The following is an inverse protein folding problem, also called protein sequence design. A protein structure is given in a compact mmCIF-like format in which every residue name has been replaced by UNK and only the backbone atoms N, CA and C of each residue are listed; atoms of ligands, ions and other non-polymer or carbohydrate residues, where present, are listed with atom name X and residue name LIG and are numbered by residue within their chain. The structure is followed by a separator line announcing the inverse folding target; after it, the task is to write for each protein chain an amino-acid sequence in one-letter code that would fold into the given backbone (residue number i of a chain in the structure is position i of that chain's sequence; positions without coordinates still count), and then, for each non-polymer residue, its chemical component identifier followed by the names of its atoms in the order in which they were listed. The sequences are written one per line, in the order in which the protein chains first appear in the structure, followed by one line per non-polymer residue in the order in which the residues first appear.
data_IF_528783886154
#
_entry.id   IF_528783886154
#
_cell.length_a   1.000
_cell.length_b   1.000
_cell.length_c   1.000
_cell.angle_alpha   90.00
_cell.angle_beta   90.00
_cell.angle_gamma   90.00
#
_symmetry.space_group_name_H-M   'P 1'
#
loop_
_entity.id
_entity.type
_entity.pdbx_description
1 polymer ?
#
# COMPACT_ATOMS: atom_id res chain seq x y z
N UNK A 1 -27.10 5.78 6.34
CA UNK A 1 -26.01 5.58 4.94
C UNK A 1 -24.50 5.33 5.56
N UNK A 2 -23.96 4.02 4.99
CA UNK A 2 -22.73 3.40 5.54
C UNK A 2 -21.93 4.84 4.48
N UNK A 3 -20.92 5.32 5.22
CA UNK A 3 -20.48 6.51 4.04
C UNK A 3 -19.44 5.97 3.26
N UNK A 4 -19.78 6.52 2.34
CA UNK A 4 -18.92 6.31 0.72
C UNK A 4 -17.46 5.24 0.63
N UNK A 5 -16.67 6.53 1.44
CA UNK A 5 -15.07 5.48 1.79
C UNK A 5 -15.55 4.33 2.54
N UNK A 6 -15.96 4.36 3.60
CA UNK A 6 -16.17 2.65 4.26
C UNK A 6 -16.72 1.99 3.36
N UNK A 7 -17.46 1.92 2.38
CA UNK A 7 -17.81 1.04 1.42
C UNK A 7 -16.86 0.73 0.63
N UNK A 8 -16.49 1.58 -0.06
CA UNK A 8 -15.12 1.40 -1.16
C UNK A 8 -13.79 1.45 -0.62
N UNK A 9 -13.66 1.64 0.36
CA UNK A 9 -11.81 1.48 0.79
C UNK A 9 -11.88 0.77 2.06
N UNK A 10 -12.70 -0.11 2.60
CA UNK A 10 -12.64 -1.01 4.20
C UNK A 10 -11.70 -1.52 4.10
N UNK A 11 -11.33 -2.47 2.89
CA UNK A 11 -10.42 -3.24 2.33
C UNK A 11 -8.55 -2.65 2.94
N UNK A 12 -8.85 -1.38 1.95
CA UNK A 12 -7.27 -0.37 1.82
C UNK A 12 -6.95 0.08 3.52
N UNK A 13 -7.77 0.64 4.07
CA UNK A 13 -7.94 1.02 5.43
C UNK A 13 -7.52 0.49 6.36
N UNK A 14 -8.06 -0.88 6.72
CA UNK A 14 -7.86 -1.99 7.37
C UNK A 14 -6.62 -2.68 6.97
N UNK A 15 -6.01 -2.49 6.31
CA UNK A 15 -4.61 -3.09 5.54
C UNK A 15 -3.46 -1.94 5.79
N UNK A 16 -3.71 -0.52 5.41
CA UNK A 16 -2.99 0.82 6.04
C UNK A 16 -3.08 1.21 7.27
N UNK A 17 -4.10 0.55 8.51
CA UNK A 17 -4.05 0.89 9.62
C UNK A 17 -3.26 -0.48 10.81
N UNK A 18 -3.59 -1.62 9.89
CA UNK A 18 -2.38 -2.87 10.39
C UNK A 18 -0.85 -2.44 9.85
N UNK A 19 -0.50 -1.87 9.13
CA UNK A 19 1.09 -1.03 9.00
C UNK A 19 0.88 0.28 8.97
N UNK A 20 0.58 1.02 10.30
CA UNK A 20 0.80 2.21 11.08
C UNK A 20 0.75 3.50 9.90
N UNK A 21 0.43 3.12 8.79
CA UNK A 21 -0.47 3.70 7.64
C UNK A 21 -1.60 5.06 7.63
N UNK A 22 -2.42 4.40 8.54
CA UNK A 22 -3.67 5.13 8.70
C UNK A 22 -4.28 5.18 9.86
N UNK A 23 -4.06 5.86 10.71
CA UNK A 23 -4.95 5.88 12.16
C UNK A 23 -6.13 6.20 12.19
N UNK A 24 -5.92 4.45 12.78
CA UNK A 24 -7.64 4.73 13.71
C UNK A 24 -7.69 5.55 15.09
N UNK A 25 -9.09 5.70 15.91
CA UNK A 25 -9.38 6.71 16.34
C UNK A 25 -8.45 6.41 18.02
N UNK A 26 -7.59 5.72 17.62
CA UNK A 26 -6.50 5.49 18.96
C UNK A 26 -5.63 7.09 19.27
N UNK A 27 -5.02 6.80 20.69
CA UNK A 27 -4.00 8.20 20.97
C UNK A 27 -3.12 8.57 19.91
N UNK A 28 -3.17 9.64 19.44
CA UNK A 28 -2.50 10.30 18.20
C UNK A 28 -0.76 10.25 18.51
N UNK A 29 -0.54 10.00 19.71
CA UNK A 29 0.96 9.78 19.58
C UNK A 29 1.23 8.18 19.60
N UNK A 30 0.46 7.54 20.48
CA UNK A 30 1.20 6.18 20.59
C UNK A 30 0.93 5.14 19.01
N UNK A 31 -0.26 5.64 18.00
CA UNK A 31 -0.44 5.40 16.80
C UNK A 31 1.08 5.86 16.16
N UNK A 32 1.61 7.16 16.23
CA UNK A 32 2.88 7.57 15.60
C UNK A 32 4.12 7.10 16.08
N UNK A 33 4.16 6.51 17.40
CA UNK A 33 5.19 5.59 17.44
C UNK A 33 5.29 4.40 16.80
N UNK A 34 4.42 4.19 17.08
CA UNK A 34 4.32 2.50 15.91
C UNK A 34 4.15 2.43 15.01
N UNK A 35 4.01 3.46 14.26
CA UNK A 35 3.96 3.76 12.87
C UNK A 35 5.75 3.89 12.17
N UNK A 36 6.09 4.91 12.65
CA UNK A 36 7.91 5.15 13.05
C UNK A 36 8.65 4.46 12.81
N UNK A 37 8.03 3.43 14.16
CA UNK A 37 8.87 2.23 14.62
C UNK A 37 8.65 0.61 13.47
N UNK A 38 7.48 0.34 13.09
CA UNK A 38 7.29 0.22 11.94
C UNK A 38 8.05 0.07 10.23
N UNK A 39 8.21 1.75 10.11
CA UNK A 39 8.51 2.09 8.83
C UNK A 39 10.33 2.33 9.11
N UNK A 40 10.45 2.72 10.51
CA UNK A 40 12.08 2.19 10.34
C UNK A 40 13.07 0.84 10.35
N UNK A 41 11.73 -0.38 11.03
CA UNK A 41 12.51 -1.75 11.11
C UNK A 41 12.12 -2.21 9.62
N UNK A 42 11.15 -1.74 8.84
CA UNK A 42 10.95 -2.94 7.79
C UNK A 42 10.55 -2.15 6.57
N UNK A 43 10.73 -0.64 6.55
CA UNK A 43 11.33 -0.21 5.20
C UNK A 43 12.28 0.34 4.76
N UNK A 44 13.83 0.92 5.83
CA UNK A 44 14.49 1.02 5.75
C UNK A 44 15.69 0.22 5.67
N UNK A 45 15.70 -0.88 6.12
CA UNK A 45 16.68 -1.40 6.72
C UNK A 45 16.97 -2.38 5.08
N UNK A 46 16.52 -2.99 4.53
CA UNK A 46 16.63 -3.68 3.14
C UNK A 46 17.25 -2.95 2.05
N UNK A 47 16.60 -1.84 1.67
CA UNK A 47 17.43 -0.98 0.73
C UNK A 47 18.65 -0.43 1.14
N UNK A 48 19.29 -0.07 2.13
CA UNK A 48 20.26 0.23 2.68
C UNK A 48 20.97 -0.82 2.33
N UNK A 49 20.99 -1.92 3.02
CA UNK A 49 21.76 -3.24 2.99
C UNK A 49 21.92 -3.20 1.70
N UNK A 50 21.07 -3.68 0.88
CA UNK A 50 21.38 -3.50 -0.53
C UNK A 50 21.72 -2.99 -1.65
N UNK A 51 21.35 -1.56 -1.34
CA UNK A 51 22.79 -0.41 -1.98
C UNK A 51 24.18 -0.86 -1.35
N UNK A 52 24.41 -1.27 -0.12
CA UNK A 52 25.66 -0.87 0.28
C UNK A 52 26.07 -2.73 -0.12
N UNK A 53 25.00 -3.52 -0.71
CA UNK A 53 25.35 -4.88 -1.11
C UNK A 53 26.13 -4.13 -3.00
N UNK A 54 25.52 -3.61 -3.67
CA UNK A 54 25.76 -2.92 -4.81
C UNK A 54 27.23 -2.29 -4.59
N UNK A 55 27.42 -1.57 -3.99
CA UNK A 55 28.45 -0.65 -3.60
C UNK A 55 29.65 -1.65 -3.25
N UNK A 56 29.92 -2.72 -2.42
CA UNK A 56 30.41 -3.10 -2.29
C UNK A 56 31.01 -4.65 -3.41
N UNK A 57 29.81 -4.96 -4.46
CA UNK A 57 30.10 -5.64 -5.62
C UNK A 57 31.01 -5.72 -6.39
N UNK A 58 32.20 -6.22 -6.25
CA UNK A 58 33.14 -6.13 -7.59
C UNK A 58 32.62 -6.88 -8.87
N UNK A 59 31.69 -7.53 -9.11
CA UNK A 59 30.60 -7.83 -10.50
C UNK A 59 29.84 -7.95 -10.62
N UNK A 60 29.25 -7.57 -11.58
CA UNK A 60 27.88 -7.28 -12.19
C UNK A 60 27.67 -8.99 -12.83
N UNK A 61 26.80 -9.75 -11.97
CA UNK A 61 26.11 -10.74 -13.13
C UNK A 61 24.46 -10.93 -12.79
N UNK A 62 23.83 -11.47 -13.66
CA UNK A 62 22.35 -11.58 -13.90
C UNK A 62 21.40 -11.45 -12.72
N UNK A 63 22.11 -12.33 -11.43
CA UNK A 63 21.75 -12.15 -10.56
C UNK A 63 21.42 -10.82 -9.55
N UNK A 64 22.06 -10.01 -9.85
CA UNK A 64 22.49 -8.56 -9.23
C UNK A 64 21.50 -8.19 -9.99
N UNK A 65 20.77 -8.25 -11.10
CA UNK A 65 19.70 -7.57 -11.75
C UNK A 65 18.78 -7.93 -11.57
N UNK A 66 18.09 -8.81 -11.46
CA UNK A 66 17.12 -9.19 -10.80
C UNK A 66 16.85 -8.06 -8.62
N UNK A 67 17.78 -8.54 -7.96
CA UNK A 67 17.77 -7.74 -6.67
C UNK A 67 18.17 -6.47 -7.60
N UNK A 68 18.77 -5.73 -8.07
CA UNK A 68 18.45 -4.38 -8.33
C UNK A 68 16.97 -3.51 -8.65
N UNK A 69 16.28 -4.59 -9.14
CA UNK A 69 15.05 -3.94 -9.37
C UNK A 69 14.36 -3.91 -8.12
N UNK A 70 14.23 -5.09 -7.17
CA UNK A 70 13.77 -5.00 -6.20
C UNK A 70 13.94 -3.82 -4.84
N UNK A 71 15.37 -3.50 -4.94
CA UNK A 71 15.90 -3.12 -3.94
C UNK A 71 15.86 -1.42 -4.46
N UNK A 72 15.68 -1.39 -6.07
CA UNK A 72 14.79 0.49 -6.29
C UNK A 72 13.93 0.37 -5.92
N UNK A 73 13.19 -0.37 -6.20
CA UNK A 73 11.04 -0.76 -5.87
C UNK A 73 11.32 -0.58 -4.23
N UNK A 74 11.93 -0.83 -2.94
CA UNK A 74 12.23 -0.87 -1.61
C UNK A 74 12.33 0.58 -1.61
N UNK A 75 13.66 0.87 -2.58
CA UNK A 75 13.92 2.49 -1.66
C UNK A 75 12.83 3.79 -2.32
N UNK A 76 11.90 2.88 -3.29
CA UNK A 76 11.00 4.55 -3.92
C UNK A 76 9.67 3.99 -2.67
N UNK A 77 9.84 2.84 -2.20
CA UNK A 77 8.90 2.95 -0.69
C UNK A 77 9.25 3.79 0.00
N UNK A 78 10.29 3.85 0.14
CA UNK A 78 10.45 5.07 1.63
C UNK A 78 10.19 6.51 1.29
N UNK A 79 10.21 6.88 0.00
CA UNK A 79 9.19 8.12 -0.38
C UNK A 79 7.91 7.98 -0.60
N UNK A 80 7.52 7.37 -1.13
CA UNK A 80 5.91 6.95 -1.26
C UNK A 80 5.30 6.92 0.09
N UNK A 81 5.64 5.91 1.11
CA UNK A 81 4.72 5.80 2.45
C UNK A 81 4.99 6.47 3.48
N UNK A 82 6.35 7.41 2.91
CA UNK A 82 6.69 8.96 4.70
C UNK A 82 5.84 9.13 4.55
N UNK A 83 4.52 10.07 3.43
CA UNK A 83 3.72 10.73 3.81
C UNK A 83 2.41 10.62 4.36
N UNK A 84 2.63 9.39 4.29
CA UNK A 84 1.03 8.39 4.75
C UNK A 84 1.44 8.16 6.55
N UNK A 85 2.48 8.58 7.10
CA UNK A 85 2.89 8.49 8.43
C UNK A 85 3.36 10.33 9.11
N UNK A 86 3.75 11.05 8.30
CA UNK A 86 4.23 11.95 8.74
C UNK A 86 2.86 12.91 8.32
N UNK A 87 2.23 13.09 7.59
CA UNK A 87 1.01 13.77 7.21
C UNK A 87 -0.07 13.35 7.14
N UNK A 88 -0.45 11.98 7.97
CA UNK A 88 -1.64 11.13 8.72
C UNK A 88 -2.89 11.46 8.34
N UNK A 89 -2.99 12.90 9.42
CA UNK A 89 -3.84 13.60 9.24
C UNK A 89 -4.68 14.41 8.27
N UNK A 90 -3.33 14.95 7.23
CA UNK A 90 -3.91 15.90 6.32
C UNK A 90 -4.57 14.44 5.03
N UNK A 91 -4.11 13.51 4.91
CA UNK A 91 -3.74 12.32 4.42
C UNK A 91 -5.54 11.53 4.57
N UNK A 92 -5.74 11.67 6.02
CA UNK A 92 -7.18 11.10 6.53
C UNK A 92 -8.39 12.16 5.73
N UNK A 93 -8.07 13.64 5.91
CA UNK A 93 -8.91 14.70 5.66
C UNK A 93 -9.34 14.65 3.88
N UNK A 94 -8.06 13.82 3.13
CA UNK A 94 -8.13 13.43 1.94
C UNK A 94 -9.32 12.24 1.33
N UNK A 95 -8.88 11.44 1.98
CA UNK A 95 -9.40 10.35 1.97
C UNK A 95 -11.28 10.12 2.39
N UNK A 96 -11.77 11.18 3.35
CA UNK A 96 -12.78 11.39 3.78
C UNK A 96 -13.97 12.56 2.98
N UNK A 97 -12.89 13.05 1.89
CA UNK A 97 -13.25 14.47 1.54
C UNK A 97 -14.56 14.16 0.94
N UNK A 98 -15.06 12.74 0.24
CA UNK A 98 -15.91 12.72 -0.36
C UNK A 98 -17.07 12.09 0.64
N UNK A 99 -17.01 12.38 1.82
CA UNK A 99 -18.10 11.77 2.87
C UNK A 99 -18.87 13.44 3.08
N UNK A 100 -18.36 14.24 3.08
CA UNK A 100 -18.84 15.87 3.06
C UNK A 100 -20.20 15.95 2.53
N UNK A 101 -20.92 16.97 3.39
CA UNK A 101 -22.44 16.33 2.93
C UNK A 101 -23.36 17.04 1.28
N UNK A 102 -21.99 17.94 0.10
CA UNK A 102 -22.53 18.01 -0.83
C UNK A 102 -22.10 17.17 -1.99
N UNK A 103 -21.49 16.26 -0.95
CA UNK A 103 -21.11 14.82 -2.10
C UNK A 103 -22.24 13.53 -1.70
N UNK A 104 -23.58 14.16 -0.81
CA UNK A 104 -24.24 12.83 -0.72
C UNK A 104 -25.90 12.67 -1.17
N UNK A 105 -26.24 13.96 -1.50
CA UNK A 105 -27.36 13.57 -2.31
C UNK A 105 -27.65 13.40 -3.54
N UNK A 106 -28.20 12.48 -4.13
CA UNK A 106 -27.91 11.41 -4.73
C UNK A 106 -29.65 10.96 -5.49
N UNK A 107 -29.93 11.17 -6.67
CA UNK A 107 -31.33 10.43 -7.22
C UNK A 107 -30.61 9.05 -7.35
N UNK A 108 -31.23 8.16 -8.27
CA UNK A 108 -31.17 6.82 -7.90
C UNK A 108 -30.47 6.65 -9.32
N UNK A 109 -30.28 7.59 -9.78
CA UNK A 109 -29.46 7.54 -11.24
C UNK A 109 -28.14 7.55 -10.54
N UNK A 110 -28.07 8.69 -9.95
CA UNK A 110 -26.43 9.02 -9.36
C UNK A 110 -25.81 8.41 -8.74
N UNK A 111 -26.88 7.46 -7.67
CA UNK A 111 -26.65 6.44 -6.32
C UNK A 111 -26.03 5.46 -7.46
N UNK A 112 -26.66 4.98 -8.71
CA UNK A 112 -26.07 3.91 -9.01
C UNK A 112 -24.61 4.04 -9.82
N UNK A 113 -24.10 5.52 -10.12
CA UNK A 113 -22.90 5.91 -10.27
C UNK A 113 -22.06 5.45 -9.58
N UNK A 114 -22.08 6.27 -8.37
CA UNK A 114 -21.75 6.00 -7.05
C UNK A 114 -21.18 4.67 -7.03
N UNK A 115 -22.14 4.11 -6.75
CA UNK A 115 -22.12 2.20 -6.09
C UNK A 115 -21.20 1.91 -7.72
N UNK A 116 -21.33 1.87 -8.61
CA UNK A 116 -20.00 1.55 -9.52
C UNK A 116 -19.20 1.91 -9.77
N UNK A 117 -18.76 3.14 -9.29
CA UNK A 117 -17.23 3.28 -8.57
C UNK A 117 -16.75 2.54 -7.75
N UNK A 118 -17.71 2.59 -6.42
CA UNK A 118 -17.48 1.98 -4.98
C UNK A 118 -17.32 0.17 -5.50
N UNK A 119 -17.74 -0.25 -6.62
CA UNK A 119 -17.57 -1.60 -6.66
C UNK A 119 -16.54 -1.92 -7.66
N UNK A 120 -15.90 -0.78 -8.42
CA UNK A 120 -14.52 -0.88 -9.26
C UNK A 120 -13.44 -0.50 -7.94
N UNK A 121 -13.67 0.05 -7.05
CA UNK A 121 -12.22 0.59 -6.72
C UNK A 121 -12.17 -1.33 -5.42
N UNK A 122 -13.22 -1.39 -5.03
CA UNK A 122 -13.16 -2.60 -3.77
C UNK A 122 -12.41 -3.91 -5.01
N UNK A 123 -12.90 -4.29 -5.94
CA UNK A 123 -12.60 -5.23 -7.16
C UNK A 123 -10.86 -4.74 -6.96
N UNK A 124 -10.54 -3.91 -7.41
CA UNK A 124 -9.35 -3.53 -7.73
C UNK A 124 -8.48 -3.90 -6.44
N UNK A 125 -8.81 -3.15 -5.45
CA UNK A 125 -8.15 -3.63 -4.15
C UNK A 125 -8.27 -5.07 -4.00
N UNK A 126 -8.79 -5.63 -4.60
CA UNK A 126 -8.93 -7.44 -3.93
C UNK A 126 -8.24 -7.90 -4.81
N UNK A 127 -8.47 -7.43 -6.08
CA UNK A 127 -7.30 -8.08 -6.97
C UNK A 127 -5.68 -7.89 -6.97
N UNK A 128 -5.17 -6.51 -6.07
CA UNK A 128 -3.38 -6.26 -6.38
C UNK A 128 -3.94 -6.72 -4.56
N UNK A 129 -4.62 -6.89 -3.69
CA UNK A 129 -3.93 -7.58 -2.44
C UNK A 129 -3.91 -9.28 -2.98
N UNK A 130 -4.76 -9.71 -3.30
CA UNK A 130 -4.51 -11.33 -3.94
C UNK A 130 -3.31 -11.50 -4.71
N UNK A 131 -3.16 -10.89 -5.40
CA UNK A 131 -1.66 -10.76 -6.34
C UNK A 131 -0.29 -10.35 -5.58
N UNK A 132 -0.43 -9.34 -4.71
CA UNK A 132 0.30 -9.22 -3.81
C UNK A 132 1.23 -10.40 -3.04
N UNK A 133 -0.36 -10.74 -2.18
CA UNK A 133 0.14 -11.81 -1.18
C UNK A 133 0.75 -13.69 -2.14
N UNK A 134 -0.40 -13.77 -3.03
CA UNK A 134 0.11 -15.23 -4.11
C UNK A 134 1.87 -14.68 -4.31
N UNK A 135 2.56 -13.38 -5.23
CA UNK A 135 3.53 -12.95 -5.61
C UNK A 135 4.85 -13.19 -4.15
N UNK A 136 4.23 -12.73 -2.92
CA UNK A 136 5.22 -12.51 -1.83
C UNK A 136 5.60 -14.32 -1.61
N UNK A 137 3.94 -15.00 -1.28
CA UNK A 137 4.66 -16.44 -1.21
C UNK A 137 5.24 -17.17 -1.99
N UNK A 138 4.73 -17.53 -3.60
CA UNK A 138 5.92 -17.54 -4.48
C UNK A 138 7.33 -16.98 -4.24
N UNK A 139 7.75 -15.67 -4.27
CA UNK A 139 9.10 -15.44 -4.38
C UNK A 139 10.03 -15.66 -2.94
N UNK A 140 9.42 -15.62 -1.78
CA UNK A 140 9.48 -16.25 -0.30
C UNK A 140 9.95 -17.66 -0.40
N UNK A 141 9.58 -18.32 -0.59
CA UNK A 141 9.40 -19.89 -1.23
C UNK A 141 10.49 -20.41 -2.48
N UNK A 142 10.77 -19.06 -3.80
CA UNK A 142 11.86 -19.76 -4.10
C UNK A 142 13.05 -20.54 -4.33
N UNK A 143 13.78 -19.72 -3.08
CA UNK A 143 15.09 -20.51 -2.52
C UNK A 143 15.02 -21.57 -1.86
N UNK A 144 13.96 -22.37 -1.49
CA UNK A 144 13.97 -23.56 -0.86
C UNK A 144 13.62 -24.82 -2.41
N UNK A 145 13.27 -23.98 -3.35
CA UNK A 145 13.10 -25.08 -4.74
C UNK A 145 15.16 -24.79 -5.18
N UNK A 146 15.81 -24.18 -4.61
CA UNK A 146 17.17 -23.97 -5.00
C UNK A 146 17.76 -25.46 -4.33
N UNK A 147 19.07 -25.48 -5.41
CA UNK A 147 20.21 -27.06 -4.80
C UNK A 147 20.62 -25.62 -3.44
N UNK A 148 21.13 -24.92 -3.98
CA UNK A 148 21.98 -23.84 -2.84
C UNK A 148 20.97 -23.38 -1.94
N UNK A 149 21.32 -23.06 -0.38
CA UNK A 149 21.07 -22.63 0.48
C UNK A 149 21.09 -20.84 0.52
N UNK A 150 20.13 -20.33 -0.27
CA UNK A 150 20.39 -18.59 -1.18
C UNK A 150 19.43 -17.83 0.23
N UNK A 151 19.47 -16.84 0.33
CA UNK A 151 18.69 -15.59 0.79
C UNK A 151 17.74 -15.26 -0.33
N UNK A 152 16.26 -14.69 -0.25
CA UNK A 152 15.27 -14.54 -1.09
C UNK A 152 15.42 -12.84 -1.86
N UNK A 153 16.76 -12.31 -1.05
CA UNK A 153 17.17 -10.97 -1.76
C UNK A 153 18.31 -11.13 -0.97
N UNK A 154 19.92 -11.09 -1.96
CA UNK A 154 21.14 -10.26 -1.49
C UNK A 154 21.42 -9.34 -1.33
N UNK A 155 21.70 -8.96 0.30
CA UNK A 155 22.34 -7.86 1.21
C UNK A 155 23.26 -7.74 1.72
N UNK A 156 24.16 -6.84 1.29
CA UNK A 156 25.24 -6.96 2.47
C UNK A 156 24.89 -6.95 4.11
N UNK A 157 25.63 -7.76 4.96
CA UNK A 157 25.38 -8.42 5.88
C UNK A 157 26.48 -8.14 6.81
N UNK A 158 26.84 -7.33 8.20
CA UNK A 158 27.85 -7.43 8.94
C UNK A 158 28.11 -8.66 9.91
N UNK A 159 27.04 -9.61 9.69
CA UNK A 159 27.91 -11.23 10.55
C UNK A 159 27.48 -12.20 9.16
N UNK A 160 28.41 -12.96 9.61
CA UNK A 160 28.61 -14.40 8.65
C UNK A 160 27.46 -15.55 8.64
N UNK A 161 26.83 -15.33 7.89
CA UNK A 161 25.34 -16.46 7.86
C UNK A 161 26.16 -17.69 7.69
N UNK A 162 27.03 -18.60 7.36
CA UNK A 162 27.40 -19.85 7.62
C UNK A 162 27.94 -19.98 9.10
N UNK A 163 27.66 -19.05 9.89
CA UNK A 163 28.41 -19.17 11.53
C UNK A 163 27.57 -19.99 12.16
N UNK A 164 26.12 -19.93 11.79
CA UNK A 164 24.66 -20.74 12.36
C UNK A 164 23.48 -20.95 12.04
N UNK A 165 22.98 -22.06 11.79
CA UNK A 165 21.50 -21.89 11.16
C UNK A 165 20.52 -21.13 11.76
N UNK A 166 20.10 -20.69 13.10
CA UNK A 166 19.55 -19.77 13.77
C UNK A 166 20.06 -18.63 12.99
N UNK A 167 20.80 -18.01 12.67
CA UNK A 167 21.01 -16.63 12.70
C UNK A 167 20.45 -16.35 11.06
N UNK A 168 21.17 -17.92 10.05
CA UNK A 168 20.29 -17.88 8.83
C UNK A 168 19.09 -17.35 8.70
N UNK A 169 18.14 -18.05 9.53
CA UNK A 169 16.72 -18.23 9.43
C UNK A 169 16.23 -17.25 9.80
N UNK A 170 16.78 -16.32 10.56
CA UNK A 170 16.68 -15.20 11.40
C UNK A 170 16.54 -14.26 10.42
N UNK A 171 17.70 -14.07 9.76
CA UNK A 171 17.57 -12.86 8.87
C UNK A 171 16.96 -13.14 7.54
N UNK A 172 16.44 -14.22 7.11
CA UNK A 172 15.40 -15.05 6.26
C UNK A 172 14.36 -13.98 6.38
N UNK A 173 13.93 -15.03 7.87
CA UNK A 173 12.36 -14.29 8.41
C UNK A 173 12.34 -12.74 8.09
N UNK A 174 13.50 -12.30 8.40
CA UNK A 174 13.03 -10.39 8.87
C UNK A 174 13.33 -10.38 7.24
N UNK A 175 14.37 -10.32 6.03
CA UNK A 175 13.64 -9.91 4.83
C UNK A 175 12.42 -10.14 4.17
N UNK A 176 11.79 -11.42 4.30
CA UNK A 176 10.92 -12.33 3.93
C UNK A 176 9.14 -10.65 4.74
N UNK A 177 9.55 -10.40 5.68
CA UNK A 177 9.33 -9.72 6.83
C UNK A 177 8.60 -8.13 6.01
N UNK A 178 9.72 -7.77 6.19
CA UNK A 178 10.21 -6.52 5.29
C UNK A 178 9.88 -6.28 3.96
N UNK A 179 10.53 -7.12 3.37
CA UNK A 179 9.68 -7.27 1.91
C UNK A 179 8.27 -7.18 1.59
N UNK A 180 7.56 -8.37 2.26
CA UNK A 180 6.12 -8.48 2.49
C UNK A 180 5.02 -7.38 3.57
N UNK A 181 6.14 -6.32 4.19
CA UNK A 181 5.49 -5.21 4.82
C UNK A 181 5.55 -3.90 3.89
N UNK A 182 6.60 -3.93 3.03
CA UNK A 182 6.43 -2.68 1.49
C UNK A 182 5.58 -3.12 0.64
N UNK A 183 5.48 -4.05 0.35
CA UNK A 183 4.39 -4.60 -0.92
C UNK A 183 3.20 -4.34 -0.55
N UNK A 184 2.80 -5.12 0.54
CA UNK A 184 1.32 -4.89 0.92
C UNK A 184 1.13 -3.90 1.00
N UNK A 185 1.80 -3.21 2.20
CA UNK A 185 1.72 -2.00 2.28
C UNK A 185 0.94 -0.44 0.73
N UNK A 186 2.04 -0.94 -0.15
CA UNK A 186 1.98 -0.92 -1.58
C UNK A 186 0.29 -1.17 -2.13
N UNK A 187 0.19 -2.66 -1.90
CA UNK A 187 -1.20 -2.95 -2.09
C UNK A 187 -2.55 -2.48 -2.00
N UNK A 188 -2.19 -1.87 -0.49
CA UNK A 188 -3.16 -0.40 -0.04
C UNK A 188 -3.55 0.64 -0.57
N UNK A 189 -2.25 1.63 -0.72
CA UNK A 189 -1.61 2.91 -0.94
C UNK A 189 -1.76 2.80 -2.49
N UNK A 190 -1.89 2.08 -3.49
CA UNK A 190 -1.86 2.53 -4.83
C UNK A 190 -3.50 2.33 -4.95
N UNK A 191 -4.33 1.30 -4.76
CA UNK A 191 -5.54 0.99 -5.54
C UNK A 191 -6.79 2.27 -4.74
N UNK A 192 -6.16 2.74 -3.49
CA UNK A 192 -6.85 3.75 -2.25
C UNK A 192 -6.76 5.12 -3.52
N UNK A 193 -5.24 5.56 -3.97
CA UNK A 193 -4.94 6.50 -5.03
C UNK A 193 -5.92 6.76 -6.38
N UNK A 194 -5.88 5.68 -6.84
CA UNK A 194 -6.78 5.54 -8.20
C UNK A 194 -8.14 5.03 -7.76
N UNK A 195 -8.33 4.38 -6.51
CA UNK A 195 -9.68 4.63 -6.35
C UNK A 195 -10.36 6.07 -6.08
N UNK A 196 -9.97 6.80 -5.31
CA UNK A 196 -10.08 8.04 -4.76
C UNK A 196 -10.02 8.91 -6.29
N UNK A 197 -9.03 9.06 -7.31
CA UNK A 197 -9.47 9.62 -8.87
C UNK A 197 -10.66 9.00 -8.83
N UNK A 198 -11.13 7.83 -9.18
CA UNK A 198 -12.29 6.62 -9.46
C UNK A 198 -13.82 7.33 -8.88
N UNK A 199 -13.86 7.73 -7.72
CA UNK A 199 -14.62 8.65 -6.83
C UNK A 199 -14.56 9.91 -7.04
N UNK A 200 -13.57 10.88 -7.38
CA UNK A 200 -13.87 11.58 -8.22
C UNK A 200 -14.37 12.13 -9.86
N UNK A 201 -14.13 11.02 -10.38
CA UNK A 201 -14.78 11.14 -11.73
C UNK A 201 -16.23 10.90 -11.84
N UNK A 202 -15.98 9.80 -10.91
CA UNK A 202 -17.65 9.50 -10.32
C UNK A 202 -18.32 10.66 -10.00
N UNK A 203 -17.94 11.63 -9.00
CA UNK A 203 -18.60 12.94 -8.71
C UNK A 203 -18.33 13.71 -9.99
N UNK A 204 -17.84 13.97 -10.94
CA UNK A 204 -18.44 14.40 -12.27
C UNK A 204 -19.48 14.64 -12.83
N UNK A 205 -19.18 13.12 -13.18
CA UNK A 205 -20.02 12.25 -13.61
C UNK A 205 -21.85 12.85 -12.89
N UNK A 206 -21.78 12.84 -11.90
CA UNK A 206 -23.25 13.40 -10.95
C UNK A 206 -23.60 14.57 -11.03
N UNK A 207 -22.39 15.33 -11.11
CA UNK A 207 -22.08 16.92 -11.81
C UNK A 207 -22.84 16.93 -13.02
N UNK A 208 -21.85 16.23 -13.85
CA UNK A 208 -22.63 16.88 -15.16
C UNK A 208 -24.33 16.15 -15.16
N UNK A 209 -24.84 15.34 -14.75
CA UNK A 209 -26.16 14.82 -14.08
C UNK A 209 -27.03 15.82 -14.03
N UNK A 210 -26.98 16.61 -12.65
CA UNK A 210 -27.46 18.07 -11.85
C UNK A 210 -27.03 18.75 -12.83
N UNK A 211 -26.31 19.21 -13.77
CA UNK A 211 -26.35 20.36 -14.86
C UNK A 211 -27.24 20.19 -15.67
N UNK A 212 -27.42 18.76 -16.23
CA UNK A 212 -28.32 18.24 -17.69
C UNK A 212 -29.72 18.23 -16.78
N UNK A 213 -30.32 18.19 -15.99
CA UNK A 213 -31.57 18.27 -15.59
C UNK A 213 -31.85 19.45 -14.10
N UNK A 214 -31.08 20.46 -14.75
CA UNK A 214 -31.30 21.32 -13.41
C UNK A 214 -32.62 21.63 -13.22
N UNK A 215 -33.22 21.83 -14.41
CA UNK A 215 -34.81 22.66 -14.70
C UNK A 215 -35.23 21.31 -13.80
N UNK A 216 -35.12 20.42 -14.03
CA UNK A 216 -36.33 18.99 -13.39
C UNK A 216 -36.15 18.82 -11.95
N UNK A 217 -34.82 19.24 -11.62
CA UNK A 217 -34.92 18.75 -10.21
C UNK A 217 -34.81 20.33 -9.25
N UNK A 218 -35.11 21.30 -9.84
CA UNK A 218 -35.54 22.43 -9.28
C UNK A 218 -37.68 22.74 -8.63
N UNK A 219 -37.51 22.16 -9.53
CA UNK A 219 -39.05 21.66 -9.97
C UNK A 219 -40.28 20.56 -9.13
N UNK A 220 -38.78 19.98 -8.20
CA UNK A 220 -39.28 18.97 -7.30
C UNK A 220 -39.14 19.37 -5.95
N UNK A 221 -37.83 20.08 -5.79
CA UNK A 221 -38.40 20.86 -4.74
C UNK A 221 -38.98 21.88 -4.27
#
# INVERSE_FOLDING_TARGET
MKGIIKQSFSINLRVMGAFGLYPFKTSRFLYKVRAYFLYSVFTLPIPILGTLYFILSEEINAALDENAFLIAEMACQITKLFPFISNSDKIRKCIHYFELSFFMTYTDKQKKIIDRCSRICRRNTTVFLVSIIGGNIFWATRPFFSKEQKLPVDVWLPCNLMAGTKIFYSVYLFLVMGTAYSSMACAAVDPLIGGLACLAAGQLEVLKDNLQHLNEYVEEE
#
